data_IF_703592249742
#
_entry.id   IF_703592249742
#
_cell.length_a   1.000
_cell.length_b   1.000
_cell.length_c   1.000
_cell.angle_alpha   90.00
_cell.angle_beta   90.00
_cell.angle_gamma   90.00
#
_symmetry.space_group_name_H-M   'P 1'
#
loop_
_entity.id
_entity.type
_entity.pdbx_description
1 polymer ?
#
# COMPACT_ATOMS: atom_id res chain seq x y z
N UNK A 1 7.88 33.53 -6.75
CA UNK A 1 7.16 32.11 -6.41
C UNK A 1 8.06 30.72 -6.83
N UNK A 2 8.44 30.51 -6.03
CA UNK A 2 9.48 29.05 -5.78
C UNK A 2 8.34 28.13 -6.14
N UNK A 3 9.02 27.62 -7.58
CA UNK A 3 8.45 26.42 -8.23
C UNK A 3 8.77 24.98 -7.11
N UNK A 4 7.31 24.52 -6.58
CA UNK A 4 7.79 23.75 -5.23
C UNK A 4 7.83 22.19 -6.73
N UNK A 5 8.72 21.09 -6.60
CA UNK A 5 8.41 20.17 -7.05
C UNK A 5 7.51 19.53 -6.47
N UNK A 6 6.87 18.45 -7.52
CA UNK A 6 6.17 17.25 -7.02
C UNK A 6 6.75 16.47 -6.11
N UNK A 7 6.13 15.85 -5.22
CA UNK A 7 7.00 15.24 -3.85
C UNK A 7 6.33 13.83 -4.79
N UNK A 8 7.42 12.54 -3.91
CA UNK A 8 7.25 11.31 -4.18
C UNK A 8 8.04 10.54 -3.27
N UNK A 9 6.96 9.56 -2.65
CA UNK A 9 7.20 9.03 -0.96
C UNK A 9 7.23 7.46 -1.71
N UNK A 10 7.69 7.08 -0.79
CA UNK A 10 7.86 5.41 -0.79
C UNK A 10 8.09 4.75 0.39
N UNK A 11 7.57 3.10 0.71
CA UNK A 11 7.95 2.33 1.43
C UNK A 11 7.63 1.70 1.05
N UNK A 12 9.03 0.53 0.63
CA UNK A 12 8.79 -0.61 0.32
C UNK A 12 9.50 -1.45 1.35
N UNK A 13 8.89 -2.53 2.09
CA UNK A 13 9.26 -3.44 3.32
C UNK A 13 9.10 -4.84 2.69
N UNK A 14 9.63 -5.04 1.22
CA UNK A 14 10.02 -7.17 0.89
C UNK A 14 8.57 -7.60 1.29
N UNK A 15 9.37 -8.83 2.55
CA UNK A 15 8.25 -9.53 2.80
C UNK A 15 7.40 -9.74 3.97
N UNK A 16 7.69 -8.18 4.88
CA UNK A 16 7.14 -7.73 6.14
C UNK A 16 5.39 -7.69 5.55
N UNK A 17 4.62 -8.39 7.18
CA UNK A 17 3.27 -8.40 6.82
C UNK A 17 3.00 -6.31 6.97
N UNK A 18 3.98 -5.83 7.71
CA UNK A 18 2.93 -4.31 7.98
C UNK A 18 4.29 -3.43 7.13
N UNK A 19 3.29 -2.80 6.26
CA UNK A 19 4.36 -1.28 5.96
C UNK A 19 3.26 -0.29 6.30
N UNK A 20 3.97 0.94 6.28
CA UNK A 20 3.70 2.50 7.17
C UNK A 20 4.38 3.50 6.29
N UNK A 21 3.81 4.74 5.47
CA UNK A 21 4.42 5.60 4.69
C UNK A 21 3.94 6.70 5.68
N UNK A 22 4.84 7.68 6.09
CA UNK A 22 4.60 8.72 6.47
C UNK A 22 5.02 9.70 5.46
N UNK A 23 4.05 10.74 5.13
CA UNK A 23 3.87 12.06 4.98
C UNK A 23 4.48 13.21 5.37
N UNK A 24 5.45 14.07 6.11
CA UNK A 24 5.52 14.76 7.03
C UNK A 24 4.14 16.18 6.66
N UNK A 25 3.98 17.02 7.33
CA UNK A 25 2.87 18.04 7.18
C UNK A 25 3.95 19.25 6.38
N UNK A 26 3.16 20.27 5.72
CA UNK A 26 3.84 20.69 4.37
C UNK A 26 2.60 22.69 5.03
N UNK A 27 3.80 23.51 5.57
CA UNK A 27 2.73 24.46 6.10
C UNK A 27 2.48 25.54 5.23
N UNK A 28 2.70 25.22 4.05
CA UNK A 28 2.60 26.58 3.25
C UNK A 28 1.30 26.11 1.42
N UNK A 29 0.89 25.08 2.06
CA UNK A 29 0.50 24.36 0.80
C UNK A 29 -0.92 23.12 1.28
N UNK A 30 -1.48 22.88 0.23
CA UNK A 30 -2.36 21.77 0.23
C UNK A 30 -2.05 20.94 -0.96
N UNK A 31 -1.42 19.72 -0.71
CA UNK A 31 -1.12 18.81 -1.46
C UNK A 31 -2.71 17.53 -1.82
N UNK A 32 -2.39 17.17 -2.81
CA UNK A 32 -2.76 16.13 -3.50
C UNK A 32 -2.32 14.57 -3.60
N UNK A 33 -2.34 13.50 -3.46
CA UNK A 33 -1.52 12.48 -3.61
C UNK A 33 -2.72 11.79 -4.30
N UNK A 34 -1.73 10.92 -5.68
CA UNK A 34 -2.03 9.76 -5.82
C UNK A 34 -1.44 8.32 -4.76
N UNK A 35 -2.11 7.28 -4.48
CA UNK A 35 -1.65 6.74 -3.25
C UNK A 35 -1.37 5.16 -3.89
N UNK A 36 -0.87 4.47 -4.04
CA UNK A 36 -0.45 2.70 -4.66
C UNK A 36 -0.23 2.35 -3.06
N UNK A 37 -0.84 1.29 -2.76
CA UNK A 37 -0.22 0.14 -2.51
C UNK A 37 -0.44 -1.50 -3.26
N UNK A 38 0.57 -1.79 -2.99
CA UNK A 38 0.50 -3.34 -3.84
C UNK A 38 1.32 -4.30 -3.11
N UNK A 39 0.38 -5.38 -2.41
CA UNK A 39 1.21 -6.44 -1.99
C UNK A 39 0.83 -8.11 -2.93
N UNK A 40 2.08 -8.18 -3.28
CA UNK A 40 2.62 -9.76 -4.06
C UNK A 40 3.25 -10.79 -2.93
N UNK A 41 2.01 -11.95 -3.40
CA UNK A 41 2.56 -13.39 -3.06
C UNK A 41 2.93 -14.11 -4.14
N UNK A 42 3.74 -15.19 -3.44
CA UNK A 42 4.04 -16.49 -4.37
C UNK A 42 3.26 -17.06 -4.18
N UNK A 43 2.52 -17.61 -4.82
CA UNK A 43 1.68 -18.88 -4.80
C UNK A 43 2.36 -20.42 -4.53
N UNK A 44 1.81 -21.54 -3.48
CA UNK A 44 2.15 -22.40 -3.74
C UNK A 44 2.04 -23.29 -4.96
N UNK A 45 2.72 -24.71 -4.95
CA UNK A 45 2.24 -25.60 -5.95
C UNK A 45 0.77 -25.93 -6.04
N UNK A 46 0.40 -26.40 -7.15
CA UNK A 46 -1.12 -26.95 -7.06
C UNK A 46 -2.08 -27.84 -5.71
N UNK A 47 -2.73 -28.03 -6.01
CA UNK A 47 -3.73 -28.64 -4.82
C UNK A 47 -3.43 -27.76 -3.22
N UNK A 48 -2.57 -27.06 -2.96
CA UNK A 48 -3.15 -26.69 -1.68
C UNK A 48 -3.99 -25.36 -1.80
N UNK A 49 -4.55 -25.04 -0.78
CA UNK A 49 -5.53 -24.04 -0.43
C UNK A 49 -4.91 -23.36 0.25
N UNK A 50 -4.69 -21.91 -0.70
CA UNK A 50 -3.70 -20.18 -0.26
C UNK A 50 -5.39 -19.81 -0.58
N UNK A 51 -4.72 -18.74 0.61
CA UNK A 51 -5.29 -17.45 0.40
C UNK A 51 -4.38 -16.00 0.84
N UNK A 52 -4.77 -14.86 0.16
CA UNK A 52 -3.88 -13.73 0.54
C UNK A 52 -4.92 -12.72 0.87
N UNK A 53 -4.54 -11.83 2.09
CA UNK A 53 -5.63 -10.54 2.54
C UNK A 53 -4.77 -9.20 2.57
N UNK A 54 -5.06 -8.18 2.12
CA UNK A 54 -5.01 -6.84 2.32
C UNK A 54 -5.54 -6.03 3.42
N UNK A 55 -5.50 -4.88 4.15
CA UNK A 55 -6.20 -4.17 4.94
C UNK A 55 -5.33 -2.73 4.68
N UNK A 56 -6.08 -1.57 4.04
CA UNK A 56 -5.40 -0.40 4.06
C UNK A 56 -5.98 0.58 4.92
N UNK A 57 -5.16 1.73 5.67
CA UNK A 57 -5.68 2.95 6.63
C UNK A 57 -4.97 3.88 6.05
N UNK A 58 -5.90 4.70 6.16
CA UNK A 58 -5.27 6.18 5.87
C UNK A 58 -5.74 7.57 6.60
N UNK A 59 -4.35 7.59 7.40
CA UNK A 59 -4.74 8.37 8.63
C UNK A 59 -5.82 7.93 9.88
N UNK A 60 -5.34 6.32 10.32
CA UNK A 60 -5.51 5.46 11.12
C UNK A 60 -7.33 5.17 10.97
N UNK A 61 -7.87 5.36 9.44
CA UNK A 61 -9.44 5.10 9.78
C UNK A 61 -8.98 3.85 8.16
N UNK A 62 -9.61 2.87 8.26
CA UNK A 62 -9.57 1.67 7.77
C UNK A 62 -10.47 2.20 6.39
N UNK A 63 -9.54 2.52 5.18
CA UNK A 63 -10.02 2.59 3.95
C UNK A 63 -10.66 1.61 3.17
N UNK A 64 -10.17 0.96 2.60
CA UNK A 64 -10.47 -0.66 2.42
C UNK A 64 -9.51 -1.61 3.05
N UNK A 65 -10.20 -2.84 2.58
CA UNK A 65 -10.10 -4.16 3.03
C UNK A 65 -10.33 -5.51 2.06
N UNK A 66 -9.62 -6.33 1.88
CA UNK A 66 -10.20 -7.43 0.69
C UNK A 66 -8.99 -8.57 1.16
N UNK A 67 -9.81 -10.21 1.41
CA UNK A 67 -9.15 -11.24 0.94
C UNK A 67 -9.74 -12.00 -0.17
N UNK A 68 -8.62 -12.66 -0.56
CA UNK A 68 -8.91 -13.46 -2.07
C UNK A 68 -8.46 -14.91 -1.98
N UNK A 69 -8.64 -15.73 -2.81
CA UNK A 69 -7.94 -17.19 -2.91
C UNK A 69 -6.59 -16.46 -3.74
N UNK A 70 -5.51 -17.41 -3.18
CA UNK A 70 -4.32 -17.25 -3.95
C UNK A 70 -4.13 -18.22 -5.36
N UNK A 71 -4.69 -17.36 -6.68
CA UNK A 71 -4.91 -18.31 -7.92
C UNK A 71 -2.85 -18.07 -8.24
N UNK A 72 -3.28 -19.00 -9.84
CA UNK A 72 -2.01 -19.21 -10.32
C UNK A 72 -0.72 -19.77 -9.74
N UNK A 73 -1.08 -21.35 -9.65
CA UNK A 73 0.00 -22.10 -8.98
C UNK A 73 1.60 -21.81 -9.49
N UNK A 74 2.22 -21.90 -9.17
CA UNK A 74 3.38 -21.46 -9.05
C UNK A 74 3.99 -20.23 -9.70
N UNK A 75 3.17 -19.17 -9.96
CA UNK A 75 3.57 -17.85 -9.86
C UNK A 75 3.41 -17.02 -8.55
N UNK A 76 3.18 -15.66 -9.29
CA UNK A 76 2.99 -14.64 -8.39
C UNK A 76 0.93 -14.38 -8.26
N UNK A 77 0.56 -13.80 -7.56
CA UNK A 77 -0.52 -12.88 -7.46
C UNK A 77 -0.81 -11.81 -6.21
N UNK A 78 -1.73 -11.08 -6.56
CA UNK A 78 -1.19 -9.38 -5.59
C UNK A 78 -2.87 -9.12 -5.72
N UNK A 79 -2.91 -8.36 -4.61
CA UNK A 79 -3.83 -7.13 -4.17
C UNK A 79 -3.15 -6.00 -4.83
N UNK A 80 -3.64 -5.09 -5.25
CA UNK A 80 -3.36 -3.47 -5.60
C UNK A 80 -4.61 -3.15 -4.99
N UNK A 81 -4.27 -1.79 -4.22
CA UNK A 81 -5.21 -0.78 -4.25
C UNK A 81 -4.95 0.50 -4.44
N UNK A 82 -5.92 1.42 -4.92
CA UNK A 82 -5.31 2.74 -5.74
C UNK A 82 -6.60 3.67 -4.54
N UNK A 83 -5.95 4.99 -4.24
CA UNK A 83 -6.87 5.96 -3.48
C UNK A 83 -6.03 7.58 -3.82
N UNK A 84 -6.71 8.53 -4.27
CA UNK A 84 -6.35 9.73 -4.85
C UNK A 84 -6.11 10.53 -2.83
N UNK A 85 -5.71 11.10 -2.20
CA UNK A 85 -5.84 12.14 -0.84
C UNK A 85 -5.59 13.04 -1.03
N UNK A 86 -6.51 13.70 -0.59
CA UNK A 86 -6.49 15.48 -0.34
C UNK A 86 -5.62 15.40 0.95
N UNK A 87 -4.48 15.97 1.09
CA UNK A 87 -3.69 16.71 2.49
C UNK A 87 -3.78 17.59 2.87
N UNK A 88 -4.81 18.31 3.75
CA UNK A 88 -4.52 19.89 3.90
C UNK A 88 -3.58 20.66 4.05
N UNK A 89 -3.28 22.24 4.07
CA UNK A 89 -2.04 22.34 4.81
C UNK A 89 -1.95 22.30 6.56
N UNK A 90 -0.76 21.77 6.42
CA UNK A 90 -0.32 21.83 8.23
C UNK A 90 -0.83 20.19 8.61
N UNK A 91 -1.46 19.29 7.98
CA UNK A 91 -1.51 18.05 7.85
C UNK A 91 -0.54 17.14 7.15
N UNK A 92 0.00 15.96 8.31
CA UNK A 92 0.75 15.06 7.52
C UNK A 92 -0.56 13.64 7.29
N UNK A 93 0.41 13.07 6.11
CA UNK A 93 -0.49 11.87 5.58
C UNK A 93 0.36 10.29 6.02
N UNK A 94 -0.49 9.51 6.58
CA UNK A 94 -0.23 8.39 7.19
C UNK A 94 -1.17 7.41 6.30
N UNK A 95 -0.18 6.29 5.92
CA UNK A 95 -0.97 5.01 4.91
C UNK A 95 -0.29 3.98 5.41
N UNK A 96 -1.54 3.04 5.68
CA UNK A 96 -0.66 1.61 6.72
C UNK A 96 -1.18 0.34 6.12
N UNK A 97 -0.47 -0.32 5.38
CA UNK A 97 -0.87 -1.37 5.37
C UNK A 97 -0.34 -2.70 5.81
N UNK A 98 -1.63 -3.82 5.85
CA UNK A 98 -1.29 -5.10 6.32
C UNK A 98 -2.04 -6.09 6.53
N UNK A 99 -1.09 -7.40 5.82
CA UNK A 99 -1.59 -8.61 5.16
C UNK A 99 -1.59 -9.42 5.78
N UNK A 100 -2.42 -10.51 5.61
CA UNK A 100 -2.31 -11.76 5.92
C UNK A 100 -2.27 -12.46 5.16
N UNK A 101 -1.84 -14.04 5.16
CA UNK A 101 -1.57 -14.74 4.16
C UNK A 101 -1.65 -16.54 4.58
N UNK A 102 -2.57 -17.25 3.80
CA UNK A 102 -2.60 -18.71 4.40
C UNK A 102 -1.70 -19.20 3.01
N UNK A 103 -0.67 -20.80 3.65
CA UNK A 103 0.20 -20.96 2.18
C UNK A 103 0.98 -20.33 1.65
N UNK A 104 0.80 -19.25 1.23
CA UNK A 104 0.98 -18.10 0.15
C UNK A 104 2.67 -17.74 0.91
N UNK A 105 3.58 -17.65 0.04
CA UNK A 105 4.86 -16.52 0.82
C UNK A 105 4.41 -15.25 0.01
N UNK A 106 4.94 -14.49 1.17
CA UNK A 106 5.19 -12.80 0.95
C UNK A 106 6.00 -12.74 0.11
N UNK A 107 6.45 -12.04 -0.77
CA UNK A 107 7.08 -11.37 -1.46
C UNK A 107 7.27 -10.15 -1.24
N UNK A 108 6.71 -9.43 -2.00
CA UNK A 108 6.49 -7.71 -1.35
C UNK A 108 5.32 -7.14 -0.83
N UNK A 109 5.49 -6.09 -0.26
CA UNK A 109 4.73 -4.99 0.18
C UNK A 109 5.66 -3.87 0.01
N UNK A 110 4.19 -2.55 -0.36
CA UNK A 110 4.81 -1.33 -0.75
C UNK A 110 3.84 -0.05 -0.78
N UNK A 111 4.22 0.73 -0.77
CA UNK A 111 2.92 1.85 -0.43
C UNK A 111 3.99 2.89 -1.56
N UNK A 112 3.23 3.48 -2.40
CA UNK A 112 3.93 4.91 -3.01
C UNK A 112 3.21 6.23 -2.89
N UNK A 113 3.49 6.96 -2.83
CA UNK A 113 2.68 8.25 -3.03
C UNK A 113 2.92 9.25 -3.84
N UNK A 114 2.32 9.91 -4.66
CA UNK A 114 2.68 10.60 -5.57
C UNK A 114 2.22 11.46 -5.65
N UNK A 115 2.91 13.11 -5.73
CA UNK A 115 1.49 14.28 -5.34
C UNK A 115 1.68 14.95 -7.30
N UNK A 116 0.44 15.43 -7.46
CA UNK A 116 -0.18 15.67 -8.07
C UNK A 116 -0.75 17.72 -8.83
#
# INVERSE_FOLDING_TARGET
MTKHSLEHWLADVGDADIATLDVPPAIDRTRRFQVDVRFVVQCPAEGTPAWHAMTVEVNGRREWSRQIATANPGQTDSLDYHVQVDVPEGTALRVRATTTVRAARRRQLRIEAEEQ
#
